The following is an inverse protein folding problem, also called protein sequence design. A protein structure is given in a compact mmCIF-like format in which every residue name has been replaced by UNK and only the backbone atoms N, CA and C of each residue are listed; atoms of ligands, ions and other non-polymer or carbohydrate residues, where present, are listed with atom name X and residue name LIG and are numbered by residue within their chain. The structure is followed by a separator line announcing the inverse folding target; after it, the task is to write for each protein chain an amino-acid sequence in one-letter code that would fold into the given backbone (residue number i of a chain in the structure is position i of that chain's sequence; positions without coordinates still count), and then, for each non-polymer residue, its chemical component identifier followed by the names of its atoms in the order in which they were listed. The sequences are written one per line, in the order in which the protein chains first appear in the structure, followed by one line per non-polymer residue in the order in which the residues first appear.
data_IF_993628509865
#
_entry.id   IF_993628509865
#
_cell.length_a   1.000
_cell.length_b   1.000
_cell.length_c   1.000
_cell.angle_alpha   90.00
_cell.angle_beta   90.00
_cell.angle_gamma   90.00
#
_symmetry.space_group_name_H-M   'P 1'
#
loop_
_entity.id
_entity.type
_entity.pdbx_description
1 polymer ?
#
# COMPACT_ATOMS: atom_id res chain seq x y z
N UNK A 1 20.82 15.71 -8.34
CA UNK A 1 19.52 15.63 -8.84
C UNK A 1 17.64 15.90 -8.52
N UNK A 2 17.19 16.49 -8.37
CA UNK A 2 15.87 16.80 -7.77
C UNK A 2 14.84 15.36 -7.74
N UNK A 3 14.16 14.85 -7.11
CA UNK A 3 13.32 13.99 -6.76
C UNK A 3 12.23 14.34 -7.72
N UNK A 4 11.76 13.12 -8.36
CA UNK A 4 10.54 13.57 -9.18
C UNK A 4 9.17 12.73 -8.59
N UNK A 5 8.09 12.74 -8.98
CA UNK A 5 6.76 12.06 -8.69
C UNK A 5 7.36 10.58 -9.12
N UNK A 6 7.81 9.89 -10.58
CA UNK A 6 8.08 8.69 -10.55
C UNK A 6 9.25 7.80 -9.61
N UNK A 7 10.57 8.92 -9.17
CA UNK A 7 11.03 8.43 -7.93
C UNK A 7 10.42 8.08 -6.89
N UNK A 8 8.98 8.97 -6.23
CA UNK A 8 8.67 8.30 -5.22
C UNK A 8 7.64 7.16 -5.51
N UNK A 9 7.60 7.06 -6.48
CA UNK A 9 6.53 5.52 -6.59
C UNK A 9 7.36 4.44 -7.24
N UNK A 10 8.78 4.58 -7.26
CA UNK A 10 9.62 3.24 -7.64
C UNK A 10 10.18 3.24 -5.78
N UNK A 11 10.28 4.12 -4.91
CA UNK A 11 10.50 3.95 -3.62
C UNK A 11 9.77 3.59 -3.11
N UNK A 12 8.19 3.72 -3.16
CA UNK A 12 6.95 3.15 -2.70
C UNK A 12 7.22 1.61 -2.98
N UNK A 13 7.55 1.22 -4.15
CA UNK A 13 7.09 -0.42 -4.72
C UNK A 13 8.63 -1.03 -3.94
N UNK A 14 9.75 -0.38 -4.23
CA UNK A 14 11.25 -0.94 -3.31
C UNK A 14 11.07 -1.15 -2.12
N UNK A 15 10.06 -0.43 -1.44
CA UNK A 15 9.98 -0.36 0.27
C UNK A 15 8.72 -1.19 0.45
N UNK A 16 7.99 -1.71 -0.18
CA UNK A 16 6.43 -2.37 -0.48
C UNK A 16 5.42 -1.82 0.24
N UNK A 17 4.55 -2.06 -1.02
CA UNK A 17 3.44 -1.08 -0.80
C UNK A 17 2.62 -1.53 0.59
N UNK A 18 1.51 -0.86 0.88
CA UNK A 18 0.96 -1.07 2.11
C UNK A 18 1.40 -0.09 3.35
N UNK A 19 1.43 -0.72 4.58
CA UNK A 19 1.76 0.78 5.66
C UNK A 19 2.82 0.83 5.94
N UNK A 20 3.48 2.09 5.56
CA UNK A 20 4.49 2.44 5.02
C UNK A 20 4.74 3.93 6.30
N UNK A 21 6.13 3.86 7.02
CA UNK A 21 6.32 5.29 7.70
C UNK A 21 6.75 5.79 6.91
N UNK A 22 6.08 7.31 7.11
CA UNK A 22 6.48 8.79 6.36
C UNK A 22 8.27 8.51 6.61
N UNK A 23 8.93 8.28 7.66
CA UNK A 23 10.43 8.83 7.85
C UNK A 23 11.38 7.59 6.72
N UNK A 24 10.41 6.56 6.76
CA UNK A 24 11.53 5.33 5.50
C UNK A 24 11.26 6.28 4.48
N UNK A 25 10.49 6.59 3.69
CA UNK A 25 10.35 7.31 3.03
C UNK A 25 11.42 8.33 2.74
N UNK A 26 11.17 8.84 3.21
CA UNK A 26 12.04 10.41 3.65
C UNK A 26 13.69 9.91 3.80
N UNK A 27 13.84 8.72 4.20
CA UNK A 27 15.30 8.75 4.12
C UNK A 27 15.72 7.31 3.09
N UNK A 28 14.63 6.79 2.45
CA UNK A 28 15.32 6.23 1.23
C UNK A 28 15.40 6.92 0.31
N UNK A 29 15.07 7.94 0.26
CA UNK A 29 15.06 9.23 -1.29
C UNK A 29 15.99 9.85 -0.87
N UNK A 30 16.50 10.24 0.47
CA UNK A 30 17.20 11.69 0.75
C UNK A 30 16.73 12.61 0.52
N UNK A 31 14.98 12.75 0.74
CA UNK A 31 14.28 14.19 0.60
C UNK A 31 13.72 14.95 1.93
N UNK A 32 13.13 16.20 1.75
CA UNK A 32 13.02 16.99 2.80
C UNK A 32 11.50 16.20 2.99
N UNK A 33 10.86 16.65 4.41
CA UNK A 33 8.98 16.26 4.44
C UNK A 33 8.56 17.53 3.20
N UNK A 34 9.05 18.57 3.04
CA UNK A 34 8.16 19.50 2.26
C UNK A 34 8.63 18.84 0.41
N UNK A 35 9.34 18.71 0.18
CA UNK A 35 9.47 17.66 -0.61
C UNK A 35 8.45 16.82 -1.14
N UNK A 36 8.70 15.88 -0.09
CA UNK A 36 7.80 15.14 0.03
C UNK A 36 6.67 14.90 0.02
N UNK A 37 5.42 15.93 0.52
CA UNK A 37 4.33 16.54 0.40
C UNK A 37 3.90 17.20 -0.80
N UNK A 38 4.57 17.92 -1.19
CA UNK A 38 4.52 18.02 -2.34
C UNK A 38 4.91 16.83 -3.97
N UNK A 39 5.52 16.39 -3.67
CA UNK A 39 5.77 14.80 -4.44
C UNK A 39 4.03 13.73 -4.61
N UNK A 40 4.05 13.51 -2.95
CA UNK A 40 2.41 13.16 -2.37
C UNK A 40 1.56 13.32 -3.09
N UNK A 41 1.08 14.72 -2.87
CA UNK A 41 0.02 15.88 -3.70
C UNK A 41 -0.07 15.70 -5.20
N UNK A 42 1.20 15.88 -6.05
CA UNK A 42 1.03 15.35 -7.29
C UNK A 42 0.78 13.66 -7.48
N UNK A 43 0.89 13.07 -7.10
CA UNK A 43 0.97 12.08 -7.50
C UNK A 43 -0.87 11.02 -7.13
N UNK A 44 -0.79 11.73 -6.17
CA UNK A 44 -2.70 11.66 -5.18
C UNK A 44 -3.55 12.30 -6.51
N UNK A 45 -3.47 13.39 -6.57
CA UNK A 45 -4.13 14.48 -7.50
C UNK A 45 -4.47 13.74 -9.08
N UNK A 46 -3.33 13.09 -9.42
CA UNK A 46 -2.74 12.40 -10.66
C UNK A 46 -4.02 10.70 -10.75
N UNK A 47 -3.62 10.55 -8.98
CA UNK A 47 -5.04 8.92 -9.02
C UNK A 47 -3.47 7.82 -9.15
N UNK A 48 -2.19 8.02 -9.02
CA UNK A 48 -1.24 7.38 -9.59
C UNK A 48 -1.29 6.60 -8.04
N UNK A 49 -1.50 7.37 -7.17
CA UNK A 49 -0.99 7.09 -5.84
C UNK A 49 -2.20 7.05 -4.79
N UNK A 50 -2.84 6.05 -4.24
CA UNK A 50 -3.63 5.35 -3.29
C UNK A 50 -3.52 6.17 -1.72
N UNK A 51 -3.39 6.52 -0.99
CA UNK A 51 -3.33 6.81 0.36
C UNK A 51 -3.92 6.88 1.16
N UNK A 52 -4.46 5.40 1.96
CA UNK A 52 -5.27 5.78 3.21
C UNK A 52 -4.60 5.99 4.61
N UNK A 53 -5.38 6.30 5.49
CA UNK A 53 -5.11 6.38 7.05
C UNK A 53 -3.96 7.50 7.27
N UNK A 54 -4.01 8.66 7.13
CA UNK A 54 -2.93 9.37 7.12
C UNK A 54 -2.27 9.77 7.86
N UNK A 55 -2.67 9.28 9.24
CA UNK A 55 -2.11 9.27 10.64
C UNK A 55 -0.84 8.16 10.91
N UNK A 56 -0.18 8.50 11.46
CA UNK A 56 1.57 7.70 11.77
C UNK A 56 1.89 6.60 10.74
N UNK A 57 1.39 5.47 10.32
CA UNK A 57 1.49 4.94 9.42
C UNK A 57 0.86 4.57 8.27
N UNK A 58 0.72 5.54 7.60
CA UNK A 58 -0.25 5.54 6.21
C UNK A 58 -0.14 4.71 5.20
N UNK A 59 -0.97 4.14 4.64
CA UNK A 59 -1.03 3.16 3.46
C UNK A 59 -0.88 4.06 2.17
N UNK A 60 0.29 3.13 1.48
CA UNK A 60 0.38 3.51 0.39
C UNK A 60 0.34 2.40 -0.54
N UNK A 61 -0.40 2.79 -1.15
CA UNK A 61 -0.90 2.18 -2.49
C UNK A 61 -0.82 2.57 -4.03
N UNK A 62 0.42 2.10 -4.85
CA UNK A 62 0.57 2.52 -6.23
C UNK A 62 -0.22 1.77 -6.95
N UNK A 63 -0.90 3.55 -7.59
CA UNK A 63 -2.37 2.53 -8.20
C UNK A 63 -1.76 1.96 -9.56
N UNK A 64 -2.21 0.22 -9.92
CA UNK A 64 -1.80 -0.14 -11.09
C UNK A 64 -2.32 0.68 -12.31
N UNK A 65 -2.22 1.99 -12.70
CA UNK A 65 -2.17 2.18 -14.45
C UNK A 65 -2.51 0.96 -15.02
N UNK A 66 -3.82 1.11 -15.49
CA UNK A 66 -4.73 0.25 -16.00
C UNK A 66 -4.14 0.04 -17.44
N UNK A 67 -3.25 -1.41 -17.43
CA UNK A 67 -2.72 -1.77 -17.94
C UNK A 67 -1.54 -3.21 -17.09
N UNK A 68 -2.17 -4.10 -16.81
CA UNK A 68 -1.92 -5.09 -16.31
C UNK A 68 -1.23 -4.94 -14.81
N UNK A 69 -2.21 -5.72 -13.70
CA UNK A 69 -2.17 -6.12 -12.51
C UNK A 69 -3.53 -6.08 -12.24
N UNK A 70 -4.19 -7.23 -13.10
CA UNK A 70 -5.39 -8.10 -12.53
C UNK A 70 -4.40 -9.78 -11.57
N UNK A 71 -3.83 -9.58 -10.31
CA UNK A 71 -3.53 -10.91 -10.22
C UNK A 71 -2.68 -10.76 -8.59
N UNK A 72 -3.62 -10.48 -7.84
CA UNK A 72 -2.91 -10.98 -6.63
C UNK A 72 -3.62 -9.96 -4.85
N UNK A 73 -4.32 -9.53 -4.81
CA UNK A 73 -5.35 -9.47 -3.45
C UNK A 73 -6.65 -9.42 -3.02
N UNK A 74 -6.99 -10.87 -3.40
CA UNK A 74 -8.44 -10.85 -3.03
C UNK A 74 -8.70 -12.46 -2.50
N UNK A 75 -7.43 -12.80 -1.02
CA UNK A 75 -7.50 -14.05 -0.70
C UNK A 75 -7.36 -13.67 0.82
N UNK A 76 -8.55 -12.93 1.53
CA UNK A 76 -7.75 -13.11 3.16
C UNK A 76 -9.44 -12.65 4.01
N UNK A 77 -10.42 -12.89 3.28
CA UNK A 77 -11.67 -12.67 4.15
C UNK A 77 -12.94 -13.84 3.68
N UNK A 78 -12.35 -15.32 4.24
CA UNK A 78 -13.67 -15.92 4.09
C UNK A 78 -13.35 -17.31 4.61
N UNK A 79 -12.56 -17.52 5.73
CA UNK A 79 -12.93 -18.43 6.82
C UNK A 79 -12.87 -18.21 8.12
N UNK A 80 -14.12 -17.89 8.85
CA UNK A 80 -14.43 -18.00 10.00
C UNK A 80 -16.12 -18.11 9.65
N UNK A 81 -16.68 -19.69 9.63
CA UNK A 81 -17.83 -20.22 9.71
C UNK A 81 -17.81 -21.87 9.17
N UNK A 82 -17.10 -22.39 9.75
CA UNK A 82 -17.98 -24.12 10.26
C UNK A 82 -17.33 -24.42 11.56
N UNK A 83 -18.17 -23.93 12.00
CA UNK A 83 -18.25 -25.35 13.40
C UNK A 83 -19.89 -26.24 13.37
N UNK A 84 -20.18 -26.58 12.34
CA UNK A 84 -21.09 -28.19 12.83
C UNK A 84 -20.60 -28.88 12.62
N UNK A 85 -20.53 -29.62 13.84
CA UNK A 85 -21.28 -31.31 13.89
C UNK A 85 -20.28 -32.22 13.31
N UNK A 86 -20.27 -33.26 14.32
CA UNK A 86 -20.16 -34.79 14.28
C UNK A 86 -19.78 -35.62 15.28
N UNK A 87 -20.51 -36.07 16.22
CA UNK A 87 -20.39 -37.26 16.90
C UNK A 87 -21.90 -38.12 17.68
N UNK A 88 -22.43 -38.16 16.52
CA UNK A 88 -23.66 -39.72 16.51
C UNK A 88 -22.46 -40.99 16.75
N UNK A 89 -22.71 -41.83 17.94
CA UNK A 89 -23.04 -43.23 17.63
C UNK A 89 -22.68 -44.11 17.43
N UNK A 90 -21.93 -44.56 18.33
CA UNK A 90 -21.73 -46.51 18.45
C UNK A 90 -21.21 -46.59 20.02
N UNK A 91 -22.04 -47.69 20.72
CA UNK A 91 -21.87 -48.58 22.16
C UNK A 91 -22.96 -48.58 22.79
#
# INVERSE_FOLDING_TARGET
MKATPDDLLNAIRELGQGELAEHHILRHMGISHGQFCQLRKILVDDRRLIVTHPNRRAHYLVAATTAQDTKSNMSNIRNMNNTENTSNTRG
#
